data_IF_174720736681
#
_entry.id   IF_174720736681
#
_cell.length_a   1.000
_cell.length_b   1.000
_cell.length_c   1.000
_cell.angle_alpha   90.00
_cell.angle_beta   90.00
_cell.angle_gamma   90.00
#
_symmetry.space_group_name_H-M   'P 1'
#
loop_
_entity.id
_entity.type
_entity.pdbx_description
1 polymer ?
#
# COMPACT_ATOMS: atom_id res chain seq x y z
N UNK A 1 -13.45 1.39 -2.04
CA UNK A 1 -12.27 0.89 -1.08
C UNK A 1 -11.34 1.56 -2.31
N UNK A 2 -10.12 1.65 -1.21
CA UNK A 2 -8.82 2.16 -1.12
C UNK A 2 -7.67 0.91 -0.93
N UNK A 3 -6.90 0.65 -1.54
CA UNK A 3 -5.95 -0.61 -1.00
C UNK A 3 -4.91 0.24 -0.46
N UNK A 4 -3.88 0.22 0.39
CA UNK A 4 -2.88 0.97 0.47
C UNK A 4 -1.43 -0.03 0.54
N UNK A 5 -0.65 0.40 -0.70
CA UNK A 5 0.80 -0.14 -0.64
C UNK A 5 1.29 0.30 0.76
N UNK A 6 3.05 -0.72 0.70
CA UNK A 6 3.66 0.01 2.07
C UNK A 6 3.91 1.50 1.81
N UNK A 7 4.68 1.66 0.73
CA UNK A 7 5.38 3.25 0.95
C UNK A 7 4.22 4.34 1.37
N UNK A 8 2.93 3.91 1.58
CA UNK A 8 1.96 5.31 2.07
C UNK A 8 1.96 4.52 3.74
N UNK A 9 2.04 3.55 4.32
CA UNK A 9 2.35 3.22 5.64
C UNK A 9 3.70 3.93 6.15
N UNK A 10 5.20 3.56 5.06
CA UNK A 10 5.91 3.84 5.21
C UNK A 10 6.46 5.76 5.53
N UNK A 11 5.77 6.40 4.73
CA UNK A 11 5.84 8.06 4.93
C UNK A 11 5.00 8.33 5.92
N UNK A 12 4.23 7.45 5.80
CA UNK A 12 3.30 8.05 7.28
C UNK A 12 4.04 7.69 8.75
N UNK A 13 5.47 7.66 9.18
CA UNK A 13 5.92 6.83 10.24
C UNK A 13 7.31 7.66 10.03
N UNK A 14 7.94 7.64 8.74
CA UNK A 14 9.42 8.42 8.58
C UNK A 14 9.22 9.69 8.24
N UNK A 15 9.34 9.90 9.46
CA UNK A 15 9.53 11.64 9.94
C UNK A 15 10.39 12.25 9.09
N UNK A 16 11.83 11.41 8.80
CA UNK A 16 12.81 12.13 8.14
C UNK A 16 12.73 12.06 6.74
N UNK A 17 11.49 11.65 5.99
CA UNK A 17 11.04 11.92 4.56
C UNK A 17 10.55 13.28 4.01
N UNK A 18 10.84 13.62 3.08
CA UNK A 18 10.48 14.91 2.56
C UNK A 18 9.20 14.38 1.92
N UNK A 19 8.25 13.60 2.01
CA UNK A 19 7.00 13.11 1.90
C UNK A 19 6.15 12.69 2.81
N UNK A 20 6.64 12.81 4.03
CA UNK A 20 6.13 12.54 5.47
C UNK A 20 5.27 12.95 5.63
N UNK A 21 5.15 14.46 5.67
CA UNK A 21 3.68 15.44 5.66
C UNK A 21 2.41 15.36 4.96
N UNK A 22 2.76 15.07 3.68
CA UNK A 22 1.97 15.19 2.61
C UNK A 22 0.83 13.71 2.79
N UNK A 23 1.97 12.34 3.07
CA UNK A 23 0.95 11.00 2.95
C UNK A 23 0.52 10.74 4.44
N UNK A 24 1.03 11.63 5.41
CA UNK A 24 0.58 11.34 6.92
C UNK A 24 -0.72 12.08 6.83
N UNK A 25 -1.18 13.37 6.37
CA UNK A 25 -2.08 14.19 6.33
C UNK A 25 -3.27 13.48 5.01
N UNK A 26 -2.59 12.83 3.95
CA UNK A 26 -3.55 12.22 3.27
C UNK A 26 -4.19 11.20 4.34
N UNK A 27 -3.21 10.23 4.80
CA UNK A 27 -3.60 8.96 5.03
C UNK A 27 -5.01 9.28 6.34
N UNK A 28 -4.13 10.15 6.98
CA UNK A 28 -5.29 10.71 8.93
C UNK A 28 -6.93 10.79 7.89
N UNK A 29 -6.74 11.79 6.96
CA UNK A 29 -8.17 12.22 5.95
C UNK A 29 -8.59 11.24 5.99
N UNK A 30 -7.77 9.91 5.07
CA UNK A 30 -8.56 8.52 4.65
C UNK A 30 -9.61 7.97 5.65
N UNK A 31 -9.02 7.77 7.07
CA UNK A 31 -9.25 7.07 8.21
C UNK A 31 -10.27 8.03 9.06
N UNK A 32 -10.38 8.86 8.73
CA UNK A 32 -10.73 9.82 9.24
C UNK A 32 -12.58 9.94 8.42
N UNK A 33 -12.61 9.86 6.80
CA UNK A 33 -13.66 9.36 5.99
C UNK A 33 -14.52 8.50 6.03
N UNK A 34 -15.36 8.33 5.75
CA UNK A 34 -16.34 6.82 5.69
C UNK A 34 -16.03 5.61 4.52
N UNK A 35 -14.58 6.19 3.67
CA UNK A 35 -14.07 5.26 2.60
C UNK A 35 -13.30 4.11 3.60
N UNK A 36 -13.72 2.74 2.79
CA UNK A 36 -12.93 1.32 3.48
C UNK A 36 -11.66 1.52 3.04
N UNK A 37 -10.66 1.40 4.03
CA UNK A 37 -9.68 0.79 3.31
C UNK A 37 -9.13 -0.35 3.61
N UNK A 38 -8.66 -1.13 2.70
CA UNK A 38 -7.89 -2.20 2.60
C UNK A 38 -6.29 -2.58 2.92
N UNK A 39 -5.98 -3.01 3.74
CA UNK A 39 -4.46 -3.51 4.16
C UNK A 39 -4.41 -4.80 3.91
N UNK A 40 -3.63 -5.29 2.92
CA UNK A 40 -2.65 -6.39 2.35
C UNK A 40 -1.83 -6.50 3.25
N UNK A 41 -2.19 -8.24 3.25
CA UNK A 41 -0.91 -8.54 4.33
C UNK A 41 0.54 -8.77 3.78
N UNK A 42 0.20 -8.15 2.47
CA UNK A 42 1.91 -8.16 1.34
C UNK A 42 2.36 -6.52 2.15
N UNK A 43 1.70 -5.33 2.57
CA UNK A 43 1.87 -4.67 2.72
C UNK A 43 2.00 -4.23 4.29
N UNK A 44 0.81 -5.49 5.04
CA UNK A 44 1.38 -5.14 6.68
C UNK A 44 3.16 -5.98 7.30
N UNK A 45 3.30 -7.18 6.45
CA UNK A 45 4.60 -7.35 6.77
C UNK A 45 5.53 -6.62 5.78
N UNK A 46 5.91 -6.11 4.95
CA UNK A 46 6.70 -5.53 3.98
C UNK A 46 6.78 -3.96 5.14
N UNK A 47 5.82 -3.54 5.60
CA UNK A 47 5.61 -2.50 6.71
C UNK A 47 6.57 -2.98 8.36
N UNK A 48 6.17 -3.95 8.67
CA UNK A 48 7.04 -4.77 9.82
C UNK A 48 8.93 -5.06 9.46
N UNK A 49 9.04 -5.57 8.27
CA UNK A 49 10.18 -5.64 8.05
C UNK A 49 10.90 -4.40 7.41
N UNK A 50 10.54 -3.44 6.92
CA UNK A 50 10.91 -1.87 5.85
C UNK A 50 11.40 -1.12 7.01
N UNK A 51 10.23 -1.05 8.74
CA UNK A 51 10.10 0.17 9.37
C UNK A 51 10.82 -0.18 10.30
N UNK A 52 11.33 -1.22 11.08
CA UNK A 52 12.63 -1.98 11.77
C UNK A 52 13.59 -2.31 11.32
N UNK A 53 14.26 -1.98 9.75
CA UNK A 53 15.28 -2.28 9.35
C UNK A 53 16.55 -0.76 9.54
N UNK A 54 17.27 -0.91 10.09
CA UNK A 54 18.26 0.36 10.34
C UNK A 54 19.15 0.63 8.85
N UNK A 55 19.11 -0.42 7.65
CA UNK A 55 19.24 -0.06 6.59
C UNK A 55 18.60 0.28 5.63
N UNK A 56 17.64 0.75 6.06
CA UNK A 56 15.75 1.02 5.11
C UNK A 56 15.66 2.35 6.03
N UNK A 57 15.83 2.81 7.11
CA UNK A 57 15.65 4.04 7.77
C UNK A 57 16.46 4.67 8.42
N UNK A 58 16.75 5.76 8.56
CA UNK A 58 17.30 6.80 9.21
C UNK A 58 17.21 6.68 10.56
N UNK A 59 16.19 6.15 10.87
CA UNK A 59 15.27 6.29 12.80
C UNK A 59 14.53 4.96 12.64
N UNK A 60 15.15 3.79 12.55
CA UNK A 60 14.00 2.39 12.79
C UNK A 60 13.41 2.63 13.98
N UNK A 61 11.86 1.73 13.48
CA UNK A 61 10.82 1.68 14.63
C UNK A 61 11.78 0.58 15.57
N UNK A 62 11.18 0.52 16.59
CA UNK A 62 11.44 -0.62 17.79
C UNK A 62 10.24 -1.61 17.05
N UNK A 63 10.10 -3.31 17.15
CA UNK A 63 9.69 -3.98 16.66
C UNK A 63 8.20 -3.43 17.94
N UNK A 64 8.06 -2.99 18.94
CA UNK A 64 6.67 -2.73 19.84
C UNK A 64 6.11 -1.72 18.89
N UNK A 65 7.03 -0.46 18.85
CA UNK A 65 6.42 0.61 18.11
C UNK A 65 5.72 0.28 16.85
N UNK A 66 6.65 -0.56 15.96
CA UNK A 66 6.18 -1.23 14.56
C UNK A 66 4.47 -1.66 15.19
N UNK A 67 4.35 -2.98 15.94
CA UNK A 67 3.19 -3.40 16.03
C UNK A 67 2.23 -2.84 16.70
N UNK A 68 2.55 -1.41 17.39
CA UNK A 68 1.26 -0.96 17.83
C UNK A 68 1.19 0.35 16.86
N UNK A 69 1.71 0.27 16.10
CA UNK A 69 1.08 1.10 14.66
C UNK A 69 -0.07 0.83 13.86
N UNK A 70 0.32 -0.44 13.58
CA UNK A 70 -0.67 -1.58 13.22
C UNK A 70 -1.39 -1.81 13.85
N UNK A 71 -1.69 -2.18 15.08
CA UNK A 71 -2.65 -2.72 15.87
C UNK A 71 -3.52 -1.43 16.01
N UNK A 72 -2.74 0.08 15.76
CA UNK A 72 -3.73 1.66 15.93
C UNK A 72 -4.67 1.59 14.37
N UNK A 73 -3.86 1.25 13.26
CA UNK A 73 -4.63 1.19 12.43
C UNK A 73 -5.77 0.29 11.85
N UNK A 74 -5.22 -0.98 12.51
CA UNK A 74 -6.29 -1.96 12.18
C UNK A 74 -7.49 -1.97 13.49
N UNK A 75 -7.54 -0.74 13.84
CA UNK A 75 -8.50 -0.24 15.38
C UNK A 75 -9.67 0.55 14.50
N UNK A 76 -9.12 1.38 13.42
CA UNK A 76 -10.06 1.82 12.90
C UNK A 76 -11.24 1.40 12.18
N UNK A 77 -12.25 1.95 12.59
CA UNK A 77 -13.93 1.34 11.70
C UNK A 77 -13.78 0.70 10.57
N UNK A 78 -13.39 1.89 9.64
CA UNK A 78 -13.34 1.75 8.44
C UNK A 78 -11.83 1.17 7.51
N UNK A 79 -10.81 0.73 8.09
CA UNK A 79 -9.90 -0.52 8.08
C UNK A 79 -9.77 -1.85 7.55
N UNK A 80 -9.67 -2.62 6.79
CA UNK A 80 -10.35 -3.70 6.93
C UNK A 80 -8.65 -4.69 6.46
N UNK A 81 -8.76 -5.85 6.72
CA UNK A 81 -7.55 -6.76 5.89
C UNK A 81 -8.01 -7.42 4.78
N UNK A 82 -6.97 -7.18 3.81
CA UNK A 82 -7.61 -7.91 2.50
C UNK A 82 -7.05 -9.03 1.95
N UNK A 83 -7.17 -9.89 1.68
CA UNK A 83 -6.42 -11.33 0.72
C UNK A 83 -7.14 -11.48 -0.57
N UNK A 84 -6.50 -11.79 -1.19
CA UNK A 84 -6.71 -12.88 -2.59
C UNK A 84 -8.27 -13.65 -2.55
N UNK A 85 -8.66 -13.44 -3.36
CA UNK A 85 -10.06 -14.48 -3.63
C UNK A 85 -9.40 -15.61 -4.72
N UNK A 86 -10.90 -16.08 -5.19
CA UNK A 86 -10.46 -16.84 -6.56
C UNK A 86 -10.05 -16.88 -7.46
N UNK A 87 -10.76 -15.24 -8.04
CA UNK A 87 -9.81 -14.95 -9.37
C UNK A 87 -8.56 -13.93 -9.24
N UNK A 88 -7.84 -14.08 -8.21
CA UNK A 88 -6.75 -13.32 -8.07
C UNK A 88 -5.38 -14.23 -9.03
N UNK A 89 -5.73 -15.14 -9.07
CA UNK A 89 -4.19 -15.73 -9.69
C UNK A 89 -4.62 -15.60 -11.74
N UNK A 90 -5.60 -15.72 -11.76
CA UNK A 90 -6.12 -15.63 -13.13
C UNK A 90 -5.93 -13.94 -13.51
N UNK A 91 -6.02 -12.94 -12.65
CA UNK A 91 -5.98 -11.41 -12.53
C UNK A 91 -4.27 -11.32 -12.82
N UNK A 92 -3.40 -11.65 -11.43
CA UNK A 92 -1.98 -12.18 -11.34
C UNK A 92 -1.32 -12.58 -12.91
N UNK A 93 -1.63 -13.63 -13.12
CA UNK A 93 -1.18 -14.21 -14.39
C UNK A 93 -1.11 -13.34 -15.66
N UNK A 94 -2.44 -12.69 -15.81
CA UNK A 94 -3.05 -11.91 -17.24
C UNK A 94 -2.13 -10.48 -17.32
N UNK A 95 -2.26 -9.84 -15.77
CA UNK A 95 -1.03 -8.66 -15.20
C UNK A 95 0.38 -8.94 -16.13
N UNK A 96 1.09 -10.50 -15.39
CA UNK A 96 2.46 -10.45 -15.59
C UNK A 96 2.31 -10.77 -17.02
N UNK A 97 1.81 -11.45 -17.68
CA UNK A 97 2.00 -11.90 -19.34
C UNK A 97 1.59 -10.63 -20.25
N UNK A 98 0.75 -9.51 -20.20
CA UNK A 98 0.90 -8.52 -20.59
C UNK A 98 1.76 -7.14 -20.44
N UNK A 99 2.32 -8.02 -19.13
CA UNK A 99 3.51 -6.78 -18.94
C UNK A 99 4.69 -7.33 -19.27
N UNK A 100 4.28 -8.65 -19.49
CA UNK A 100 6.05 -9.16 -20.28
C UNK A 100 7.07 -9.60 -19.20
N UNK A 101 6.66 -9.25 -17.98
CA UNK A 101 7.89 -9.27 -17.27
C UNK A 101 7.84 -9.78 -15.71
N UNK A 102 8.70 -10.19 -14.80
CA UNK A 102 7.89 -10.65 -13.39
C UNK A 102 9.33 -9.68 -12.42
N UNK A 103 9.98 -10.54 -12.21
CA UNK A 103 10.88 -9.91 -11.03
C UNK A 103 10.55 -9.16 -10.31
N UNK A 104 11.32 -7.92 -10.16
CA UNK A 104 10.97 -6.44 -9.38
C UNK A 104 9.07 -6.45 -9.68
N UNK A 105 8.55 -6.24 -10.32
CA UNK A 105 7.08 -6.47 -10.88
C UNK A 105 6.32 -7.07 -10.16
N UNK A 106 6.82 -8.67 -9.50
CA UNK A 106 6.14 -9.64 -9.52
C UNK A 106 4.88 -8.96 -8.37
N UNK A 107 5.31 -8.47 -7.03
CA UNK A 107 4.47 -7.80 -6.06
C UNK A 107 3.32 -6.45 -6.53
N UNK A 108 4.19 -6.25 -7.39
CA UNK A 108 3.14 -4.88 -7.73
C UNK A 108 2.09 -5.43 -8.62
N UNK A 109 2.55 -5.90 -9.52
CA UNK A 109 1.34 -7.14 -9.93
C UNK A 109 0.42 -7.89 -9.19
N UNK A 110 0.40 -8.66 -8.08
CA UNK A 110 -0.08 -8.89 -7.20
C UNK A 110 -0.92 -7.82 -6.48
N UNK A 111 -0.43 -6.67 -6.12
CA UNK A 111 -1.21 -5.46 -5.25
C UNK A 111 -2.24 -4.90 -6.36
N UNK A 112 -1.94 -5.46 -7.76
CA UNK A 112 -2.48 -4.51 -8.79
C UNK A 112 -4.03 -5.67 -8.62
N UNK A 113 -3.81 -7.05 -9.07
CA UNK A 113 -4.76 -7.67 -9.05
C UNK A 113 -5.83 -7.97 -7.93
N UNK A 114 -5.17 -7.60 -6.65
CA UNK A 114 -5.65 -7.53 -5.23
C UNK A 114 -6.80 -6.15 -5.56
N UNK A 115 -6.37 -5.02 -6.07
CA UNK A 115 -7.42 -3.97 -6.18
C UNK A 115 -8.44 -4.61 -7.71
N UNK A 116 -7.67 -4.39 -8.60
CA UNK A 116 -8.77 -5.09 -9.45
C UNK A 116 -10.14 -5.96 -8.79
N UNK A 117 -9.62 -6.88 -8.35
CA UNK A 117 -10.39 -8.41 -7.73
C UNK A 117 -11.84 -7.62 -6.67
N UNK A 118 -10.96 -7.03 -6.08
CA UNK A 118 -12.15 -6.20 -4.64
C UNK A 118 -12.76 -4.85 -5.68
N UNK A 119 -12.34 -4.36 -7.10
CA UNK A 119 -13.06 -3.63 -7.69
C UNK A 119 -12.15 -1.59 -6.78
N UNK A 120 -11.74 -1.84 -6.37
CA UNK A 120 -10.69 -0.79 -5.77
C UNK A 120 -9.64 -0.20 -5.99
N UNK A 121 -9.54 1.00 -5.77
CA UNK A 121 -8.20 2.04 -6.06
C UNK A 121 -7.08 1.26 -5.31
N UNK A 122 -5.95 1.32 -6.03
CA UNK A 122 -4.71 1.48 -5.17
C UNK A 122 -4.05 2.74 -4.46
N UNK A 123 -3.72 2.30 -3.84
CA UNK A 123 -3.16 4.23 -3.09
C UNK A 123 -1.45 3.63 -2.98
N UNK A 124 -0.60 4.09 -3.78
CA UNK A 124 0.81 3.89 -3.62
C UNK A 124 1.70 5.25 -4.67
N UNK A 125 2.54 5.29 -4.03
CA UNK A 125 3.14 6.25 -4.12
C UNK A 125 4.27 6.46 -5.33
N UNK A 126 4.72 4.84 -5.66
CA UNK A 126 5.34 4.29 -6.97
C UNK A 126 4.42 4.34 -8.23
N UNK A 127 5.14 5.06 -9.51
CA UNK A 127 4.96 5.35 -10.45
C UNK A 127 5.11 4.24 -11.17
N UNK A 128 5.33 3.08 -11.11
CA UNK A 128 5.37 2.06 -12.17
C UNK A 128 4.19 1.17 -12.21
N UNK A 129 3.13 1.63 -10.70
CA UNK A 129 1.58 1.26 -11.25
C UNK A 129 1.31 1.47 -12.59
N UNK A 130 1.51 2.89 -13.02
CA UNK A 130 1.16 3.56 -14.37
C UNK A 130 0.81 2.48 -15.40
N UNK A 131 1.84 1.03 -15.16
CA UNK A 131 1.90 0.43 -16.59
C UNK A 131 0.76 -0.60 -16.43
N UNK A 132 -0.38 -0.85 -15.64
CA UNK A 132 -1.29 -1.86 -15.13
C UNK A 132 -2.47 -1.09 -15.70
N UNK A 133 -2.70 -1.24 -16.87
CA UNK A 133 -4.36 0.08 -17.52
C UNK A 133 -5.21 -0.09 -16.91
N UNK A 134 -5.58 -1.81 -16.50
CA UNK A 134 -6.89 -1.87 -15.87
C UNK A 134 -6.95 -1.65 -14.31
N UNK A 135 -6.00 -0.86 -14.02
CA UNK A 135 -6.03 -0.78 -12.66
C UNK A 135 -6.11 1.25 -12.21
N UNK A 136 -7.32 1.06 -11.28
CA UNK A 136 -7.45 2.25 -10.92
C UNK A 136 -6.31 2.71 -9.72
N UNK A 137 -5.65 3.48 -9.94
CA UNK A 137 -4.47 3.59 -9.29
C UNK A 137 -4.32 4.82 -8.40
N UNK A 138 -4.44 5.96 -7.74
CA UNK A 138 -3.80 7.15 -7.37
C UNK A 138 -2.67 7.42 -6.23
N UNK A 139 -1.73 8.28 -6.22
CA UNK A 139 -0.97 8.92 -5.65
C UNK A 139 -0.79 9.79 -5.03
N UNK A 140 -0.49 9.41 -3.47
CA UNK A 140 -1.04 10.90 -2.39
C UNK A 140 -0.21 11.99 -2.41
N UNK A 141 0.73 11.23 -3.21
CA UNK A 141 1.72 12.75 -3.57
C UNK A 141 1.66 13.55 -4.59
N UNK A 142 1.09 12.94 -5.81
CA UNK A 142 0.90 13.59 -7.11
C UNK A 142 0.61 14.61 -6.83
N UNK A 143 1.12 16.27 -7.41
CA UNK A 143 0.65 17.67 -7.66
C UNK A 143 -0.59 17.36 -8.60
N UNK A 144 -2.09 17.83 -7.62
CA UNK A 144 -3.52 17.63 -8.69
C UNK A 144 -2.93 19.03 -9.48
N UNK A 145 -3.23 18.76 -10.84
CA UNK A 145 -3.27 19.36 -12.28
C UNK A 145 -4.04 20.75 -11.63
#
# INVERSE_FOLDING_TARGET
MKILDVNVLLYAVNSASTHHVVVKRWLDAALASDETLGVPWVAALGFLRIATNPRAMTTPLTPQQALAFLDALFAYPNVVQIAPGKEHWALLRDLIAKAQTAGNLTTDAHLAALAIEHGAELCSTDGDFSRFKALRWVNPIAKTA
#
